data_IF_507906645317
#
_entry.id   IF_507906645317
#
_cell.length_a   1.000
_cell.length_b   1.000
_cell.length_c   1.000
_cell.angle_alpha   90.00
_cell.angle_beta   90.00
_cell.angle_gamma   90.00
#
_symmetry.space_group_name_H-M   'P 1'
#
loop_
_entity.id
_entity.type
_entity.pdbx_description
1 polymer ?
#
# COMPACT_ATOMS: atom_id res chain seq x y z
N UNK A 1 -15.40 -34.70 8.53
CA UNK A 1 -15.09 -34.63 7.24
C UNK A 1 -15.47 -32.98 6.39
N UNK A 2 -16.06 -32.76 6.77
CA UNK A 2 -16.93 -31.61 5.93
C UNK A 2 -16.42 -30.62 6.27
N UNK A 3 -15.90 -30.63 8.11
CA UNK A 3 -15.67 -29.20 8.47
C UNK A 3 -14.14 -29.16 8.11
N UNK A 4 -13.40 -30.05 7.15
CA UNK A 4 -12.12 -29.33 6.80
C UNK A 4 -12.50 -28.76 5.56
N UNK A 5 -13.44 -28.99 4.80
CA UNK A 5 -13.54 -27.95 3.42
C UNK A 5 -13.75 -26.30 4.42
N UNK A 6 -14.69 -26.13 5.37
CA UNK A 6 -14.25 -25.21 5.83
C UNK A 6 -12.87 -24.51 6.41
N UNK A 7 -12.51 -25.29 7.27
CA UNK A 7 -11.47 -25.21 7.88
C UNK A 7 -10.34 -24.30 6.57
N UNK A 8 -9.90 -24.94 5.53
CA UNK A 8 -9.79 -24.95 4.65
C UNK A 8 -9.32 -23.41 3.80
N UNK A 9 -11.10 -23.11 3.48
CA UNK A 9 -11.03 -21.71 3.12
C UNK A 9 -10.66 -20.92 4.61
N UNK A 10 -11.17 -20.61 5.41
CA UNK A 10 -11.16 -19.57 6.35
C UNK A 10 -9.29 -19.91 6.61
N UNK A 11 -8.65 -20.80 6.61
CA UNK A 11 -7.51 -20.72 6.56
C UNK A 11 -6.43 -20.51 5.02
N UNK A 12 -7.16 -19.98 4.39
CA UNK A 12 -6.73 -19.80 3.03
C UNK A 12 -5.43 -18.75 3.12
N UNK A 13 -4.12 -18.60 3.01
CA UNK A 13 -3.39 -17.84 2.69
C UNK A 13 -2.34 -17.27 1.32
N UNK A 14 -1.73 -16.28 1.44
CA UNK A 14 -1.72 -16.05 -0.34
C UNK A 14 -0.08 -15.71 0.28
N UNK A 15 0.69 -16.17 -1.21
CA UNK A 15 2.24 -15.54 -0.99
C UNK A 15 2.55 -14.31 -1.21
N UNK A 16 2.40 -14.14 -1.65
CA UNK A 16 2.14 -12.35 -1.69
C UNK A 16 1.28 -11.22 -1.56
N UNK A 17 1.54 -10.38 -1.69
CA UNK A 17 0.52 -8.89 -1.49
C UNK A 17 -0.56 -8.84 -2.21
N UNK A 18 0.41 -9.34 -4.14
CA UNK A 18 -0.57 -9.23 -5.22
C UNK A 18 -1.23 -10.22 -5.51
N UNK A 19 -1.48 -11.12 -4.92
CA UNK A 19 -1.81 -12.53 -5.19
C UNK A 19 -3.41 -12.24 -4.02
N UNK A 20 -3.09 -12.29 -3.04
CA UNK A 20 -4.28 -11.66 -2.24
C UNK A 20 -4.85 -10.09 -2.36
N UNK A 21 -4.42 -9.26 -2.78
CA UNK A 21 -4.63 -7.99 -3.72
C UNK A 21 -5.98 -8.58 -4.63
N UNK A 22 -5.36 -9.54 -5.47
CA UNK A 22 -6.02 -10.09 -6.35
C UNK A 22 -7.44 -10.93 -6.63
N UNK A 23 -7.02 -11.10 -5.40
CA UNK A 23 -8.65 -12.12 -5.18
C UNK A 23 -9.08 -11.29 -3.99
N UNK A 24 -9.08 -9.75 -3.96
CA UNK A 24 -10.07 -9.51 -3.06
C UNK A 24 -10.14 -9.95 -1.70
N UNK A 25 -8.70 -10.42 -1.21
CA UNK A 25 -8.63 -10.86 0.33
C UNK A 25 -7.98 -9.31 0.82
N UNK A 26 -8.60 -8.59 1.41
CA UNK A 26 -7.91 -6.57 1.59
C UNK A 26 -7.38 -7.08 2.87
N UNK A 27 -8.18 -7.50 3.75
CA UNK A 27 -7.06 -7.70 5.16
C UNK A 27 -5.60 -8.29 4.88
N UNK A 28 -5.64 -9.20 4.32
CA UNK A 28 -4.53 -10.53 3.88
C UNK A 28 -3.38 -9.37 2.89
N UNK A 29 -4.17 -8.85 1.83
CA UNK A 29 -3.00 -7.92 0.85
C UNK A 29 -2.86 -6.65 1.92
N UNK A 30 -3.54 -5.79 2.62
CA UNK A 30 -3.05 -4.95 3.68
C UNK A 30 -1.48 -5.20 4.52
N UNK A 31 -1.73 -6.98 5.26
CA UNK A 31 -0.39 -7.05 5.97
C UNK A 31 0.43 -7.84 5.21
N UNK A 32 0.05 -7.90 4.20
CA UNK A 32 1.28 -8.78 3.06
C UNK A 32 1.93 -7.78 2.73
N UNK A 33 1.13 -6.62 2.28
CA UNK A 33 1.96 -5.26 1.50
C UNK A 33 2.27 -4.99 2.36
N UNK A 34 2.02 -4.19 3.61
CA UNK A 34 2.71 -3.39 4.76
C UNK A 34 4.16 -4.11 5.05
N UNK A 35 4.49 -5.70 4.81
CA UNK A 35 5.42 -6.69 5.30
C UNK A 35 6.13 -6.27 4.05
N UNK A 36 5.71 -6.62 3.02
CA UNK A 36 6.90 -6.59 1.91
C UNK A 36 7.51 -5.28 1.12
N UNK A 37 6.48 -4.17 1.57
CA UNK A 37 6.46 -2.49 1.11
C UNK A 37 7.95 -2.03 1.97
N UNK A 38 7.93 -2.69 3.11
CA UNK A 38 8.92 -2.07 4.61
C UNK A 38 10.34 -2.86 3.99
N UNK A 39 10.09 -4.04 3.19
CA UNK A 39 11.41 -4.60 2.78
C UNK A 39 12.08 -3.74 1.37
N UNK A 40 11.04 -2.85 0.66
CA UNK A 40 11.59 -2.18 -0.54
C UNK A 40 11.25 -2.38 -1.88
N UNK A 41 10.11 -3.62 -1.88
CA UNK A 41 9.49 -4.11 -2.80
C UNK A 41 8.35 -2.73 -3.26
N UNK A 42 8.97 -2.40 -4.34
CA UNK A 42 8.21 -1.23 -5.30
C UNK A 42 6.47 -1.81 -5.74
N UNK A 43 6.35 -2.75 -6.23
CA UNK A 43 4.99 -2.75 -6.28
C UNK A 43 4.13 -2.80 -5.07
N UNK A 44 4.79 -3.58 -4.34
CA UNK A 44 3.79 -3.79 -2.60
C UNK A 44 3.77 -2.52 -2.22
N UNK A 45 4.21 -1.46 -2.11
CA UNK A 45 4.80 0.01 -1.78
C UNK A 45 3.19 0.77 -2.29
N UNK A 46 3.53 0.82 -4.09
CA UNK A 46 1.87 1.05 -4.56
C UNK A 46 0.75 0.02 -4.53
N UNK A 47 1.08 -1.12 -3.78
CA UNK A 47 -0.29 -1.69 -3.22
C UNK A 47 -0.98 -0.92 -1.61
N UNK A 48 -0.12 -1.02 -1.13
CA UNK A 48 -0.28 -0.45 0.46
C UNK A 48 -0.46 1.13 -0.12
N UNK A 49 -0.61 2.01 -0.98
CA UNK A 49 -1.12 2.67 -1.43
C UNK A 49 -2.35 3.13 -1.86
N UNK A 50 -2.79 2.05 -2.28
CA UNK A 50 -4.18 1.66 -2.84
C UNK A 50 -5.05 2.06 -1.56
N UNK A 51 -4.82 0.57 -1.17
CA UNK A 51 -5.23 -0.06 0.15
C UNK A 51 -5.88 1.32 0.88
N UNK A 52 -4.60 2.65 1.21
CA UNK A 52 -4.83 3.74 2.09
C UNK A 52 -5.69 4.57 1.03
N UNK A 53 -5.61 4.35 -0.39
CA UNK A 53 -6.37 5.16 -0.56
C UNK A 53 -8.12 5.29 -0.58
N UNK A 54 -8.15 3.99 -0.83
CA UNK A 54 -9.89 3.12 -0.91
C UNK A 54 -10.31 2.74 0.58
N UNK A 55 -9.29 2.57 1.55
CA UNK A 55 -9.89 2.63 2.70
C UNK A 55 -10.25 0.89 2.82
N UNK A 56 -9.45 0.13 2.34
CA UNK A 56 -9.58 -1.33 2.24
C UNK A 56 -8.64 -2.03 3.33
N UNK A 57 -8.80 -3.35 3.52
CA UNK A 57 -7.77 -3.87 4.50
C UNK A 57 -7.89 -3.71 6.26
N UNK A 58 -8.72 -2.71 6.55
CA UNK A 58 -8.63 -2.42 7.44
C UNK A 58 -7.95 -1.13 8.05
N UNK A 59 -7.29 -0.90 6.62
CA UNK A 59 -6.91 0.58 7.14
C UNK A 59 -7.55 1.66 6.80
N UNK A 60 -7.19 3.27 7.51
CA UNK A 60 -8.31 4.33 7.34
C UNK A 60 -7.98 4.78 6.13
N UNK A 61 -8.94 5.12 5.53
CA UNK A 61 -9.01 6.20 3.83
C UNK A 61 -7.80 7.08 4.38
N UNK A 62 -7.11 7.06 3.33
CA UNK A 62 -5.99 8.64 3.83
C UNK A 62 -5.23 8.81 2.54
N UNK A 63 -5.98 9.78 1.65
CA UNK A 63 -5.13 10.49 0.50
C UNK A 63 -3.75 10.65 0.63
N UNK A 64 -3.36 11.13 2.17
CA UNK A 64 -2.02 11.91 2.37
C UNK A 64 -1.44 10.63 2.15
N UNK A 65 -1.47 9.46 2.96
CA UNK A 65 -0.50 7.82 3.15
C UNK A 65 -0.54 7.82 1.67
N UNK A 66 -1.95 7.43 0.93
CA UNK A 66 -1.56 6.85 -0.61
C UNK A 66 -0.69 7.81 -1.03
N UNK A 67 0.18 9.37 -0.95
CA UNK A 67 0.54 9.86 -1.58
C UNK A 67 2.07 9.29 -0.71
N UNK A 68 1.89 9.34 -0.58
CA UNK A 68 3.16 8.82 0.43
C UNK A 68 3.85 7.62 -0.36
N UNK A 69 2.98 6.45 -0.06
CA UNK A 69 3.56 5.01 -0.53
C UNK A 69 3.61 5.02 -2.02
N UNK A 70 2.73 5.86 -2.74
CA UNK A 70 2.52 6.11 -4.13
C UNK A 70 4.08 6.57 -4.48
N UNK A 71 4.61 7.65 -3.76
CA UNK A 71 5.89 8.65 -4.28
C UNK A 71 7.12 7.27 -3.40
N UNK A 72 6.74 6.41 -2.82
CA UNK A 72 7.96 5.83 -2.85
C UNK A 72 7.88 4.80 -3.73
N UNK A 73 6.86 4.11 -4.40
CA UNK A 73 6.78 3.27 -5.07
C UNK A 73 7.74 3.76 -6.03
N UNK A 74 6.77 4.65 -6.61
CA UNK A 74 7.46 5.46 -8.02
C UNK A 74 9.36 5.73 -7.89
N UNK A 75 10.03 6.25 -6.33
CA UNK A 75 11.10 6.24 -6.46
C UNK A 75 11.65 4.91 -6.61
N UNK A 76 11.26 3.44 -6.52
CA UNK A 76 11.41 2.39 -6.58
C UNK A 76 11.65 1.67 -7.60
N UNK A 77 11.05 2.65 -9.02
CA UNK A 77 11.37 2.18 -10.18
C UNK A 77 9.59 1.19 -10.39
N UNK A 78 8.48 1.60 -9.83
CA UNK A 78 7.01 1.65 -10.19
C UNK A 78 5.95 2.49 -10.69
N UNK A 79 6.58 3.08 -12.40
CA UNK A 79 5.94 4.20 -12.97
C UNK A 79 4.12 3.96 -13.47
N UNK A 80 4.22 2.19 -12.89
CA UNK A 80 2.87 2.13 -13.46
C UNK A 80 2.22 3.42 -12.64
N UNK A 81 2.55 3.33 -11.52
CA UNK A 81 1.47 3.79 -9.94
C UNK A 81 0.89 5.40 -10.04
N UNK A 82 1.53 6.18 -11.37
CA UNK A 82 1.74 7.32 -11.79
C UNK A 82 0.13 7.96 -11.50
N UNK A 83 -0.77 7.28 -12.48
CA UNK A 83 -1.88 7.41 -12.73
C UNK A 83 -3.22 7.76 -11.08
N UNK A 84 -2.94 6.48 -10.42
CA UNK A 84 -3.00 7.08 -9.32
C UNK A 84 -2.87 7.31 -8.51
N UNK A 85 -1.57 8.02 -8.37
CA UNK A 85 -0.33 8.65 -7.22
C UNK A 85 -1.24 10.41 -7.67
N UNK A 86 -1.79 10.40 -9.15
CA UNK A 86 -2.17 12.01 -9.73
C UNK A 86 -3.89 12.05 -9.34
N UNK A 87 -4.35 10.83 -8.91
CA UNK A 87 -5.64 10.71 -8.60
C UNK A 87 -5.90 10.92 -7.03
N UNK A 88 -4.72 10.72 -6.00
CA UNK A 88 -4.48 10.64 -4.74
C UNK A 88 -4.15 12.41 -4.43
N UNK A 89 -3.31 12.95 -5.45
CA UNK A 89 -2.42 14.18 -4.73
C UNK A 89 -3.82 15.42 -5.23
N UNK A 90 -4.81 14.97 -6.41
CA UNK A 90 -5.65 16.33 -6.70
C UNK A 90 -6.39 17.08 -5.25
N UNK A 91 -6.27 16.13 -4.36
CA UNK A 91 -6.97 16.89 -3.30
C UNK A 91 -6.41 17.83 -2.93
N UNK A 92 -4.86 17.92 -2.95
CA UNK A 92 -4.33 18.72 -2.30
C UNK A 92 -3.25 19.85 -3.32
N UNK A 93 -3.24 21.05 -2.24
CA UNK A 93 -2.64 21.85 -3.07
C UNK A 93 -1.14 21.73 -2.87
N UNK A 94 -0.70 22.64 -3.76
CA UNK A 94 1.09 22.28 -4.02
C UNK A 94 1.66 22.97 -3.05
N UNK A 95 1.51 23.07 -1.81
CA UNK A 95 2.26 23.21 -0.66
C UNK A 95 1.53 22.35 0.24
N UNK A 96 0.74 21.40 0.21
CA UNK A 96 0.48 20.39 1.04
C UNK A 96 1.28 19.40 0.58
N UNK A 97 1.27 19.34 -0.76
CA UNK A 97 1.64 18.04 -1.74
C UNK A 97 3.06 18.09 -1.57
N UNK A 98 3.47 19.19 -1.55
CA UNK A 98 5.80 19.37 -0.99
C UNK A 98 5.48 18.61 0.46
N UNK A 99 4.94 18.91 1.30
CA UNK A 99 4.77 18.73 2.89
C UNK A 99 4.66 17.00 2.72
N UNK A 100 3.63 16.32 2.22
CA UNK A 100 3.64 15.41 1.98
C UNK A 100 4.44 14.34 1.31
N UNK A 101 5.22 14.82 0.33
CA UNK A 101 6.60 14.66 -0.26
C UNK A 101 8.06 14.10 0.45
N UNK A 102 7.79 15.55 1.35
CA UNK A 102 8.83 15.50 2.40
C UNK A 102 8.58 14.32 3.89
N UNK A 103 7.45 13.69 4.26
CA UNK A 103 7.69 12.27 4.61
C UNK A 103 7.62 11.46 3.84
N UNK A 104 7.56 11.35 2.60
CA UNK A 104 7.40 10.16 1.42
C UNK A 104 9.77 9.99 1.54
N UNK A 105 9.96 11.16 1.61
CA UNK A 105 11.39 11.41 1.68
C UNK A 105 12.23 11.33 2.46
N UNK A 106 10.97 11.40 4.03
CA UNK A 106 12.30 10.55 5.50
C UNK A 106 11.54 9.36 5.56
N UNK A 107 10.62 8.89 5.02
CA UNK A 107 10.09 7.17 5.10
C UNK A 107 11.33 6.70 3.93
N UNK A 108 11.92 6.65 3.25
CA UNK A 108 12.72 6.33 2.35
C UNK A 108 14.13 6.50 2.74
N UNK A 109 14.67 7.53 3.66
CA UNK A 109 15.93 7.51 4.36
C UNK A 109 15.80 7.01 5.36
N UNK A 110 14.71 6.57 6.07
CA UNK A 110 14.82 6.27 7.06
C UNK A 110 14.66 4.43 7.44
N UNK A 111 14.81 4.16 6.24
CA UNK A 111 14.45 2.41 5.65
C UNK A 111 13.41 1.82 6.29
N UNK A 112 12.25 3.03 5.60
CA UNK A 112 11.00 2.48 6.32
C UNK A 112 10.59 2.51 7.93
N UNK A 113 11.31 3.30 8.66
CA UNK A 113 10.77 3.35 10.02
C UNK A 113 10.49 4.28 10.38
N UNK A 114 10.09 5.48 9.41
CA UNK A 114 9.15 6.45 10.19
C UNK A 114 8.32 7.11 8.74
N UNK A 115 7.19 6.19 8.68
CA UNK A 115 6.62 6.41 6.75
C UNK A 115 5.08 6.87 7.36
N UNK A 116 4.60 6.55 9.06
CA UNK A 116 3.21 6.68 9.24
C UNK A 116 3.29 7.79 10.32
#
# INVERSE_FOLDING_TARGET
>A
MFALFGSSVLAQSYETAQDAFDARAWEAAAKLARSEAIKGNANSQGLLGQLYHFGQGGLPKSSELAVIWYSISMANGNTAIEGLYNGAAFVFNEEQLQEIEAKATICLSSQYKNCD
#
